data_IF_861568674045
#
_entry.id   IF_861568674045
#
_cell.length_a   1.000
_cell.length_b   1.000
_cell.length_c   1.000
_cell.angle_alpha   90.00
_cell.angle_beta   90.00
_cell.angle_gamma   90.00
#
_symmetry.space_group_name_H-M   'P 1'
#
loop_
_entity.id
_entity.type
_entity.pdbx_description
1 polymer ?
#
# COMPACT_ATOMS: atom_id res chain seq x y z
N UNK A 1 -0.42 5.36 -18.92
CA UNK A 1 -0.01 3.53 -18.72
C UNK A 1 -0.24 3.80 -17.19
N UNK A 2 -1.00 2.72 -16.45
CA UNK A 2 -0.62 3.20 -14.99
C UNK A 2 0.31 1.82 -14.69
N UNK A 3 1.44 2.02 -13.48
CA UNK A 3 2.07 0.93 -13.57
C UNK A 3 2.09 0.81 -12.13
N UNK A 4 1.99 -0.54 -11.68
CA UNK A 4 2.37 -0.75 -10.23
C UNK A 4 3.30 -1.15 -9.21
N UNK A 5 4.12 -0.69 -8.76
CA UNK A 5 5.76 -1.22 -7.71
C UNK A 5 5.54 -1.93 -6.75
N UNK A 6 5.75 -2.83 -6.57
CA UNK A 6 5.89 -3.95 -5.25
C UNK A 6 7.15 -3.60 -4.56
N UNK A 7 6.94 -3.25 -3.44
CA UNK A 7 8.11 -3.27 -2.27
C UNK A 7 9.11 -2.93 -2.67
N UNK A 8 9.42 -1.39 -2.73
CA UNK A 8 10.87 -1.28 -3.38
C UNK A 8 12.24 -1.45 -2.36
N UNK A 9 12.20 -1.41 -0.94
CA UNK A 9 12.78 -1.37 0.10
C UNK A 9 13.36 -0.32 -0.05
N UNK A 10 13.65 0.86 -0.63
CA UNK A 10 14.70 1.89 -0.87
C UNK A 10 15.61 1.87 -2.32
N UNK A 11 15.21 1.05 -2.80
CA UNK A 11 16.06 0.73 -4.05
C UNK A 11 14.84 0.61 -5.42
N UNK A 12 15.41 1.64 -6.50
CA UNK A 12 14.24 2.46 -7.31
C UNK A 12 14.55 2.22 -8.71
N UNK A 13 16.18 2.00 -8.47
CA UNK A 13 16.83 1.86 -9.81
C UNK A 13 15.98 1.18 -11.00
N UNK A 14 15.35 -0.06 -10.69
CA UNK A 14 14.43 -0.81 -11.54
C UNK A 14 13.30 0.13 -12.20
N UNK A 15 12.78 0.78 -11.77
CA UNK A 15 11.53 1.73 -12.25
C UNK A 15 12.19 2.72 -12.94
N UNK A 16 13.11 3.22 -13.11
CA UNK A 16 13.68 4.15 -14.08
C UNK A 16 13.52 3.99 -15.30
N UNK A 17 13.93 2.72 -16.01
CA UNK A 17 13.84 2.43 -17.35
C UNK A 17 12.03 2.75 -18.08
N UNK A 18 11.36 2.27 -17.64
CA UNK A 18 10.01 2.24 -17.49
C UNK A 18 9.64 3.50 -17.29
N UNK A 19 9.59 4.68 -16.51
CA UNK A 19 8.95 5.89 -16.55
C UNK A 19 9.87 6.97 -17.41
N UNK A 20 11.04 6.73 -17.69
CA UNK A 20 11.83 7.30 -18.75
C UNK A 20 11.52 6.90 -20.16
N UNK A 21 11.14 5.62 -20.21
CA UNK A 21 11.13 5.04 -21.69
C UNK A 21 9.35 5.21 -22.21
N UNK A 22 8.24 6.02 -21.24
CA UNK A 22 7.31 6.13 -21.07
C UNK A 22 7.03 7.17 -21.16
N UNK A 23 6.03 8.01 -22.01
CA UNK A 23 5.28 9.18 -21.58
C UNK A 23 4.01 8.80 -20.53
N UNK A 24 3.46 9.79 -20.18
CA UNK A 24 2.38 9.79 -19.20
C UNK A 24 2.24 8.69 -18.11
N UNK A 25 3.47 8.20 -17.79
CA UNK A 25 2.94 7.20 -16.73
C UNK A 25 2.37 7.78 -15.16
N UNK A 26 1.61 6.70 -14.85
CA UNK A 26 1.49 7.16 -13.47
C UNK A 26 1.36 5.63 -12.66
N UNK A 27 3.07 6.30 -11.69
CA UNK A 27 3.71 5.20 -11.02
C UNK A 27 2.68 4.43 -9.51
N UNK A 28 2.25 3.86 -9.32
CA UNK A 28 1.52 3.59 -7.61
C UNK A 28 2.09 2.48 -7.09
N UNK A 29 2.76 3.05 -6.28
CA UNK A 29 3.62 2.16 -4.96
C UNK A 29 3.01 1.57 -4.11
N UNK A 30 3.42 0.06 -3.83
CA UNK A 30 2.50 -0.75 -2.98
C UNK A 30 2.47 -0.88 -1.70
N UNK A 31 3.13 0.11 -0.89
CA UNK A 31 4.34 -0.12 0.72
C UNK A 31 5.44 -0.28 0.18
N UNK A 32 5.83 0.20 1.37
CA UNK A 32 7.48 -1.01 1.86
C UNK A 32 8.29 0.39 0.36
N UNK A 33 7.99 1.47 0.87
CA UNK A 33 8.77 2.25 -0.03
C UNK A 33 10.21 2.49 0.82
N UNK A 34 10.37 2.91 2.23
CA UNK A 34 11.33 2.22 3.15
C UNK A 34 12.40 3.71 2.62
N UNK A 35 12.17 5.04 2.56
CA UNK A 35 12.88 6.45 2.50
C UNK A 35 13.45 6.34 3.44
N UNK A 36 14.71 6.98 3.70
CA UNK A 36 15.25 8.03 4.51
C UNK A 36 15.53 9.55 4.26
N UNK A 37 14.64 10.15 3.15
CA UNK A 37 14.56 11.62 2.55
C UNK A 37 13.09 11.79 1.47
N UNK A 38 12.75 12.40 1.11
CA UNK A 38 11.58 12.24 0.35
C UNK A 38 12.21 12.23 -1.34
N UNK A 39 13.94 12.75 -1.42
CA UNK A 39 14.34 13.06 -2.50
C UNK A 39 14.29 12.09 -3.51
N UNK A 40 14.34 10.48 -3.39
CA UNK A 40 13.59 9.54 -4.34
C UNK A 40 12.62 9.74 -4.87
N UNK A 41 11.49 10.13 -4.60
CA UNK A 41 10.36 10.33 -5.12
C UNK A 41 10.05 11.87 -6.01
N UNK A 42 11.01 12.58 -5.62
CA UNK A 42 11.11 13.96 -6.00
C UNK A 42 11.91 13.56 -7.60
N UNK A 43 12.75 12.55 -7.70
CA UNK A 43 13.56 12.50 -9.22
C UNK A 43 12.52 11.64 -9.46
N UNK A 44 11.84 10.47 -9.55
CA UNK A 44 10.88 10.05 -10.04
C UNK A 44 10.05 10.61 -10.58
N UNK A 45 9.56 12.21 -9.58
CA UNK A 45 8.40 12.76 -9.91
C UNK A 45 8.77 13.51 -11.30
N UNK A 46 9.84 13.57 -11.59
CA UNK A 46 10.60 14.44 -12.99
C UNK A 46 10.12 13.31 -14.30
N UNK A 47 9.75 12.36 -13.88
CA UNK A 47 9.79 11.33 -15.03
C UNK A 47 8.00 10.90 -15.28
N UNK A 48 7.39 11.00 -13.88
CA UNK A 48 5.92 10.34 -13.81
C UNK A 48 5.10 10.81 -12.81
N UNK A 49 3.80 11.02 -12.90
CA UNK A 49 2.80 11.20 -11.65
C UNK A 49 2.96 10.04 -10.76
N UNK A 50 3.32 9.67 -9.43
CA UNK A 50 3.17 9.31 -8.35
C UNK A 50 2.41 9.51 -7.39
N UNK A 51 1.83 7.98 -6.80
CA UNK A 51 1.01 8.34 -6.17
C UNK A 51 1.33 6.75 -4.94
N UNK A 52 0.90 6.16 -4.20
CA UNK A 52 1.13 5.55 -3.11
C UNK A 52 0.27 4.94 -1.89
N UNK A 53 0.38 3.67 -1.81
CA UNK A 53 0.04 3.90 -0.10
C UNK A 53 1.34 3.01 0.72
N UNK A 54 1.23 3.42 2.18
CA UNK A 54 2.14 2.71 2.40
C UNK A 54 2.22 1.57 3.22
N UNK A 55 3.89 0.94 3.26
CA UNK A 55 3.62 -0.35 3.85
C UNK A 55 4.04 -0.37 5.42
N UNK A 56 4.15 -1.26 6.07
CA UNK A 56 4.60 -1.51 7.62
C UNK A 56 6.16 -1.23 7.29
N UNK A 57 7.35 -0.78 6.62
CA UNK A 57 8.20 -0.53 6.95
C UNK A 57 8.88 1.54 6.95
N UNK A 58 7.85 1.77 6.16
CA UNK A 58 7.44 2.97 5.84
C UNK A 58 7.37 4.13 7.66
N UNK A 59 6.89 2.81 8.63
CA UNK A 59 6.62 3.74 9.98
C UNK A 59 7.53 3.14 10.85
N UNK A 60 8.70 3.01 10.38
CA UNK A 60 9.72 1.99 11.54
C UNK A 60 10.80 2.95 11.81
N UNK A 61 10.69 3.92 11.13
CA UNK A 61 12.16 4.77 11.65
C UNK A 61 11.37 6.08 11.43
N UNK A 62 11.88 7.31 12.51
CA UNK A 62 11.44 8.46 12.50
C UNK A 62 11.48 9.21 10.80
N UNK A 63 12.70 8.96 10.54
CA UNK A 63 13.18 9.26 8.76
C UNK A 63 12.48 8.85 8.04
N UNK A 64 11.86 7.86 7.84
CA UNK A 64 10.94 6.98 6.88
C UNK A 64 9.67 7.77 6.95
N UNK A 65 9.07 7.81 7.98
CA UNK A 65 7.90 8.77 8.25
C UNK A 65 7.74 9.87 8.03
N UNK A 66 9.06 10.55 8.11
CA UNK A 66 8.93 11.92 8.14
C UNK A 66 9.28 12.48 6.32
N UNK A 67 10.18 11.38 5.63
CA UNK A 67 10.25 11.23 4.56
C UNK A 67 8.79 11.62 3.68
N UNK A 68 7.35 10.39 4.33
CA UNK A 68 6.47 10.44 3.91
C UNK A 68 5.67 11.76 4.00
N UNK A 69 4.82 11.62 5.42
CA UNK A 69 4.02 12.41 6.20
C UNK A 69 4.60 13.61 6.62
N UNK A 70 6.19 13.70 6.53
CA UNK A 70 6.71 14.71 6.87
C UNK A 70 6.64 15.97 5.93
N UNK A 71 6.29 15.50 4.85
CA UNK A 71 6.88 15.98 3.50
C UNK A 71 5.38 15.96 2.82
N UNK A 72 5.30 17.17 1.49
CA UNK A 72 4.30 16.69 0.53
C UNK A 72 3.77 15.68 -0.06
N UNK A 73 4.15 14.57 -0.05
CA UNK A 73 4.52 13.25 -0.20
C UNK A 73 2.87 12.76 0.25
N UNK A 74 3.06 13.43 1.61
CA UNK A 74 1.48 12.81 2.20
C UNK A 74 0.15 13.54 1.56
N UNK A 75 0.43 14.15 0.49
CA UNK A 75 -0.56 14.22 -0.48
C UNK A 75 -1.14 13.05 -1.46
N UNK A 76 -0.21 12.23 -1.48
CA UNK A 76 0.35 11.38 -2.59
C UNK A 76 -0.24 10.03 -2.01
N UNK A 77 -0.24 9.85 -0.78
CA UNK A 77 -0.75 8.73 0.02
C UNK A 77 -2.14 8.18 -0.21
N UNK A 78 -2.77 7.36 -1.03
CA UNK A 78 -4.02 7.12 -1.34
C UNK A 78 -4.57 5.99 0.04
N UNK A 79 -4.06 5.85 0.76
CA UNK A 79 -4.55 5.43 2.21
C UNK A 79 -5.89 5.83 2.28
N UNK A 80 -6.97 5.21 2.82
CA UNK A 80 -8.36 5.78 3.13
C UNK A 80 -9.03 7.02 2.15
N UNK A 81 -8.45 6.73 0.61
CA UNK A 81 -9.11 7.68 -0.67
C UNK A 81 -9.13 7.07 -1.67
N UNK A 82 -10.40 7.46 -2.50
CA UNK A 82 -10.36 6.79 -3.75
C UNK A 82 -10.30 8.40 -4.87
N UNK A 83 -9.17 8.23 -5.73
CA UNK A 83 -8.83 8.91 -6.80
C UNK A 83 -9.09 8.99 -8.21
N UNK A 84 -9.03 9.34 -8.65
CA UNK A 84 -9.43 8.97 -10.43
C UNK A 84 -7.98 8.98 -10.79
N UNK A 85 -7.13 7.96 -11.18
CA UNK A 85 -5.93 8.23 -12.19
C UNK A 85 -6.10 7.23 -13.23
N UNK A 86 -5.70 8.13 -14.25
CA UNK A 86 -5.87 7.71 -15.70
C UNK A 86 -7.04 6.86 -15.94
N UNK A 87 -8.19 7.32 -15.69
CA UNK A 87 -9.70 6.99 -15.98
C UNK A 87 -10.08 5.83 -15.25
N UNK A 88 -9.40 5.45 -14.24
CA UNK A 88 -9.70 4.52 -13.15
C UNK A 88 -9.82 5.20 -11.93
N UNK A 89 -11.09 4.83 -11.44
CA UNK A 89 -11.51 5.52 -9.69
C UNK A 89 -10.78 4.13 -9.19
N UNK A 90 -9.07 4.86 -8.16
CA UNK A 90 -8.50 3.60 -7.36
C UNK A 90 -8.22 3.82 -5.79
N UNK A 91 -8.89 3.02 -4.84
CA UNK A 91 -9.01 2.81 -4.10
C UNK A 91 -7.44 2.77 -3.01
N UNK A 92 -7.19 3.19 -1.93
CA UNK A 92 -6.07 3.04 -1.26
C UNK A 92 -6.41 2.48 0.10
N UNK A 93 -5.25 1.48 0.97
CA UNK A 93 -6.14 0.58 1.97
C UNK A 93 -4.03 0.26 2.69
N UNK A 94 -3.56 1.07 2.52
CA UNK A 94 -1.79 1.07 3.30
C UNK A 94 -2.20 0.54 4.58
N UNK A 95 -1.09 0.36 4.95
CA UNK A 95 -0.64 -0.57 6.55
C UNK A 95 -0.87 -2.09 6.25
N UNK A 96 -0.65 -3.01 7.80
CA UNK A 96 -0.95 -3.77 7.80
C UNK A 96 -1.66 -4.35 9.13
N UNK A 97 -2.01 -5.24 9.72
CA UNK A 97 -3.04 -5.81 10.54
C UNK A 97 -2.06 -6.22 11.40
N UNK A 98 -2.55 -5.91 12.62
CA UNK A 98 -1.80 -5.73 14.04
C UNK A 98 -2.30 -6.18 14.85
N UNK A 99 -2.01 -7.40 15.98
CA UNK A 99 -2.89 -8.09 16.81
C UNK A 99 -3.23 -7.11 18.00
N UNK A 100 -2.56 -6.01 18.06
CA UNK A 100 -2.48 -5.21 19.52
C UNK A 100 -3.49 -3.88 18.45
N UNK A 101 -4.23 -3.91 17.42
CA UNK A 101 -4.69 -3.05 16.86
C UNK A 101 -6.23 -3.93 16.43
N UNK A 102 -6.21 -4.48 15.98
CA UNK A 102 -6.90 -5.56 15.00
C UNK A 102 -5.98 -6.52 14.71
N UNK A 103 -6.59 -7.96 14.51
CA UNK A 103 -6.09 -9.16 13.37
C UNK A 103 -7.17 -9.64 13.12
N UNK A 104 -7.98 -9.94 11.97
CA UNK A 104 -9.33 -10.15 11.59
C UNK A 104 -8.52 -11.94 11.54
N UNK A 105 -10.05 -12.62 11.69
CA UNK A 105 -11.26 -12.08 11.75
C UNK A 105 -11.50 -11.77 13.69
N UNK A 106 -11.03 -11.27 14.49
CA UNK A 106 -11.16 -11.36 15.42
C UNK A 106 -11.44 -9.55 15.53
N UNK A 107 -12.51 -9.84 16.96
CA UNK A 107 -13.17 -8.57 17.15
C UNK A 107 -11.69 -7.51 17.71
N UNK A 108 -11.58 -6.09 16.93
CA UNK A 108 -11.05 -5.43 17.02
C UNK A 108 -10.54 -4.59 18.43
N UNK A 109 -9.34 -4.63 19.00
CA UNK A 109 -9.23 -4.33 20.27
C UNK A 109 -9.21 -2.45 20.03
N UNK A 110 -8.79 -1.76 19.34
CA UNK A 110 -9.41 -0.28 18.95
C UNK A 110 -10.13 -0.04 17.70
N UNK A 111 -11.30 0.76 17.41
CA UNK A 111 -11.73 0.47 16.61
C UNK A 111 -11.07 1.71 15.38
N UNK A 112 -10.63 3.00 15.90
CA UNK A 112 -9.66 3.87 14.95
C UNK A 112 -8.83 4.47 15.73
N UNK A 113 -7.68 5.67 15.40
CA UNK A 113 -6.48 5.95 16.06
C UNK A 113 -6.79 6.48 17.37
N UNK A 114 -7.88 7.09 17.56
CA UNK A 114 -8.50 8.11 18.34
C UNK A 114 -8.83 6.96 19.67
N UNK A 115 -9.79 6.32 19.55
CA UNK A 115 -9.64 5.28 20.49
C UNK A 115 -8.75 4.95 20.95
N UNK A 116 -7.21 4.15 20.38
CA UNK A 116 -5.90 3.78 20.64
C UNK A 116 -5.77 4.73 21.50
N UNK A 117 -5.31 6.00 21.12
CA UNK A 117 -5.09 7.34 22.22
C UNK A 117 -5.66 7.28 23.48
N UNK A 118 -7.00 7.15 23.74
CA UNK A 118 -7.54 7.67 24.46
C UNK A 118 -7.34 6.16 25.62
N UNK A 119 -7.25 5.29 25.60
CA UNK A 119 -6.65 4.16 26.51
C UNK A 119 -4.73 4.08 26.93
N UNK A 120 -3.99 4.67 25.61
CA UNK A 120 -3.23 4.82 25.68
C UNK A 120 -2.45 5.70 27.04
N UNK A 121 -1.45 4.89 27.20
CA UNK A 121 -0.05 6.16 27.85
C UNK A 121 0.43 7.47 27.20
N UNK A 122 0.67 8.41 28.38
CA UNK A 122 1.28 9.53 27.73
C UNK A 122 2.26 8.92 26.80
N UNK A 123 3.26 8.12 27.48
CA UNK A 123 4.51 8.04 27.16
C UNK A 123 4.83 6.86 25.30
N UNK A 124 3.37 6.77 25.45
CA UNK A 124 3.56 5.82 24.03
C UNK A 124 3.05 6.87 22.89
N UNK A 125 2.17 8.33 23.27
CA UNK A 125 1.52 9.42 22.66
C UNK A 125 3.23 9.27 22.12
N UNK A 126 3.12 9.56 20.11
CA UNK A 126 4.26 10.28 19.53
C UNK A 126 3.69 11.45 18.74
N UNK A 127 4.36 12.54 19.22
CA UNK A 127 3.47 13.48 18.31
C UNK A 127 2.39 13.41 18.43
N UNK A 128 1.71 13.77 19.13
CA UNK A 128 0.31 13.99 19.64
C UNK A 128 -0.63 12.89 18.85
N UNK A 129 -0.60 11.76 18.31
CA UNK A 129 -0.99 10.49 18.22
C UNK A 129 -0.61 9.67 18.10
N UNK A 130 -0.93 8.07 17.40
CA UNK A 130 -0.28 6.50 17.43
C UNK A 130 1.32 6.85 17.48
N UNK A 131 1.86 5.70 18.57
CA UNK A 131 2.70 5.65 18.58
C UNK A 131 3.54 5.01 17.02
N UNK A 132 4.77 5.35 16.68
CA UNK A 132 5.46 5.55 15.18
C UNK A 132 5.06 3.95 14.77
N UNK A 133 4.95 3.07 15.33
CA UNK A 133 4.89 1.58 14.80
C UNK A 133 3.61 1.45 14.50
N UNK A 134 2.51 2.04 15.38
CA UNK A 134 1.12 1.91 14.82
C UNK A 134 0.65 3.01 13.55
N UNK A 135 1.14 3.79 13.12
CA UNK A 135 1.07 5.06 12.03
C UNK A 135 0.87 3.71 10.96
N UNK A 136 1.15 2.90 10.72
CA UNK A 136 1.27 1.89 9.99
C UNK A 136 0.24 0.36 9.77
N UNK A 137 -0.71 0.67 10.76
CA UNK A 137 -1.60 -0.10 11.65
C UNK A 137 -3.24 0.30 10.81
N UNK A 138 -3.59 -1.40 10.16
CA UNK A 138 -4.80 -0.74 9.97
C UNK A 138 -5.45 -1.12 10.85
N UNK A 139 -6.67 0.00 10.72
CA UNK A 139 -7.77 -0.08 11.94
C UNK A 139 -9.42 -0.47 10.97
N UNK A 140 -10.12 -0.76 11.55
CA UNK A 140 -11.84 -0.86 11.51
C UNK A 140 -12.12 0.37 10.44
N UNK A 141 -12.03 1.59 11.44
CA UNK A 141 -12.34 2.74 10.42
C UNK A 141 -11.80 2.72 9.28
N UNK A 142 -10.45 2.58 9.10
CA UNK A 142 -10.21 2.82 7.88
C UNK A 142 -10.76 1.89 6.62
N UNK A 143 -11.67 0.12 6.64
CA UNK A 143 -12.33 -0.07 6.10
C UNK A 143 -13.79 0.55 5.77
N UNK A 144 -14.39 1.55 7.15
CA UNK A 144 -15.59 1.86 6.92
C UNK A 144 -15.69 2.90 6.11
N UNK A 145 -14.10 3.73 5.87
CA UNK A 145 -14.22 5.09 5.20
C UNK A 145 -14.73 4.16 3.98
N UNK A 146 -13.90 2.81 3.24
CA UNK A 146 -13.84 3.01 2.03
C UNK A 146 -14.74 2.15 1.40
N UNK A 147 -15.46 1.39 2.35
CA UNK A 147 -16.49 0.34 2.43
C UNK A 147 -17.87 1.05 1.57
N UNK A 148 -17.94 2.26 1.76
CA UNK A 148 -18.85 3.12 1.80
C UNK A 148 -18.81 3.90 0.30
N UNK A 149 -17.24 3.49 -0.52
CA UNK A 149 -17.08 4.24 -1.93
C UNK A 149 -16.92 3.08 -2.75
N UNK A 150 -17.09 3.54 -4.14
CA UNK A 150 -17.20 3.00 -5.51
C UNK A 150 -15.86 2.94 -6.14
N UNK A 151 -14.98 2.20 -6.21
CA UNK A 151 -14.01 1.55 -7.29
C UNK A 151 -13.57 0.64 -8.08
N UNK A 152 -12.92 0.91 -9.08
CA UNK A 152 -12.43 0.11 -10.33
C UNK A 152 -10.91 -0.64 -9.88
N UNK A 153 -10.53 -0.27 -8.92
CA UNK A 153 -9.09 -1.10 -8.74
C UNK A 153 -9.19 -0.62 -7.12
N UNK A 154 -8.60 -1.53 -5.92
CA UNK A 154 -8.08 -1.50 -5.00
C UNK A 154 -6.70 -2.28 -4.51
N UNK A 155 -6.20 -0.62 -4.32
CA UNK A 155 -4.57 -1.54 -4.04
C UNK A 155 -4.74 -1.55 -2.59
N UNK A 156 -3.89 -2.33 -1.99
CA UNK A 156 -3.52 -2.27 -0.47
C UNK A 156 -1.99 -3.37 -0.18
N UNK A 157 -1.47 -2.93 1.01
CA UNK A 157 -0.28 -3.97 0.86
C UNK A 157 -0.11 -5.22 1.56
N UNK A 158 -1.28 -5.14 2.37
CA UNK A 158 -1.94 -6.53 2.62
C UNK A 158 -2.29 -7.51 1.92
N UNK A 159 -2.38 -8.56 2.06
CA UNK A 159 -2.87 -9.24 1.09
C UNK A 159 -4.61 -9.94 1.17
N UNK A 160 -5.46 -9.92 0.29
CA UNK A 160 -6.71 -10.58 0.20
C UNK A 160 -6.23 -12.34 0.08
N UNK A 161 -7.12 -12.93 0.38
CA UNK A 161 -7.37 -14.38 0.41
C UNK A 161 -7.65 -14.58 -1.04
N UNK A 162 -7.47 -15.49 -1.67
CA UNK A 162 -6.74 -16.71 -1.08
C UNK A 162 -5.20 -17.07 -0.92
N UNK A 163 -4.28 -15.55 -0.47
CA UNK A 163 -3.41 -15.48 -0.12
C UNK A 163 -3.09 -16.55 1.36
N UNK A 164 -2.40 -17.42 1.47
CA UNK A 164 -2.23 -18.10 2.68
C UNK A 164 -2.02 -17.48 4.00
N UNK A 165 -1.92 -15.98 3.75
CA UNK A 165 -1.64 -15.06 5.17
C UNK A 165 -2.49 -13.68 4.61
N UNK A 166 -3.44 -14.11 3.60
CA UNK A 166 -4.16 -12.86 3.35
C UNK A 166 -5.37 -12.88 4.03
N UNK A 167 -5.89 -11.81 4.10
CA UNK A 167 -6.95 -11.63 4.57
C UNK A 167 -8.67 -11.57 4.23
N UNK A 168 -9.35 -11.81 4.72
CA UNK A 168 -11.04 -12.02 3.92
C UNK A 168 -11.72 -10.83 3.76
N UNK A 169 -11.33 -9.99 5.24
CA UNK A 169 -11.90 -8.65 4.98
C UNK A 169 -11.52 -7.97 3.92
N UNK A 170 -10.23 -7.92 3.41
CA UNK A 170 -9.97 -6.83 1.92
C UNK A 170 -10.73 -7.38 0.99
N UNK A 171 -11.20 -9.06 0.70
CA UNK A 171 -11.97 -9.49 -0.22
C UNK A 171 -13.50 -8.92 -0.19
N UNK A 172 -13.97 -8.54 1.17
CA UNK A 172 -15.26 -8.20 1.37
C UNK A 172 -15.22 -6.90 1.50
N UNK A 173 -14.05 -5.99 1.45
CA UNK A 173 -13.98 -4.16 1.42
C UNK A 173 -14.48 -4.71 -0.61
N UNK A 174 -13.17 -5.16 -1.31
CA UNK A 174 -13.68 -5.27 -2.13
C UNK A 174 -14.81 -5.33 -3.09
N UNK A 175 -15.39 -6.43 -2.66
CA UNK A 175 -16.78 -6.76 -3.12
C UNK A 175 -17.86 -5.64 -2.88
N UNK A 176 -17.61 -5.09 -1.68
CA UNK A 176 -18.99 -3.91 -1.52
C UNK A 176 -18.26 -2.61 -2.18
N UNK A 177 -17.09 -2.28 -2.48
CA UNK A 177 -16.59 -1.08 -3.60
C UNK A 177 -16.69 -1.46 -4.73
N UNK A 178 -17.30 -2.84 -5.53
CA UNK A 178 -17.49 -3.06 -6.91
C UNK A 178 -16.23 -3.30 -7.62
N UNK A 179 -15.44 -3.40 -6.87
CA UNK A 179 -13.65 -3.03 -7.46
C UNK A 179 -13.80 -4.76 -8.57
N UNK A 180 -13.14 -4.32 -9.35
CA UNK A 180 -12.67 -5.50 -10.33
C UNK A 180 -11.20 -5.67 -10.44
N UNK A 181 -9.93 -5.16 -9.83
CA UNK A 181 -8.78 -5.72 -9.70
C UNK A 181 -8.31 -5.33 -8.26
N UNK A 182 -7.86 -6.04 -7.55
CA UNK A 182 -6.80 -6.07 -6.43
C UNK A 182 -5.49 -6.70 -6.77
N UNK A 183 -4.92 -5.24 -6.34
CA UNK A 183 -3.03 -4.95 -6.76
C UNK A 183 -2.43 -5.32 -5.17
N UNK A 184 -1.43 -5.95 -4.96
CA UNK A 184 -1.40 -5.85 -3.29
C UNK A 184 0.26 -6.72 -3.17
N UNK A 185 0.90 -5.46 -2.08
CA UNK A 185 2.41 -6.14 -2.25
C UNK A 185 2.94 -7.08 -0.98
N UNK A 186 3.86 -6.52 -0.10
CA UNK A 186 4.27 -6.87 1.26
C UNK A 186 4.83 -8.53 1.11
N UNK A 187 4.12 -9.69 0.81
CA UNK A 187 4.10 -10.96 0.50
C UNK A 187 5.62 -11.40 -0.16
N UNK A 188 6.10 -10.35 -0.76
CA UNK A 188 7.92 -10.32 -1.74
C UNK A 188 7.69 -11.54 -3.01
N UNK A 189 6.85 -12.81 -2.39
CA UNK A 189 6.52 -13.77 -3.84
C UNK A 189 5.38 -13.04 -4.92
N UNK A 190 5.81 -13.51 -5.80
CA UNK A 190 4.79 -12.77 -7.27
C UNK A 190 3.93 -14.42 -7.31
N UNK A 191 2.75 -14.44 -6.69
CA UNK A 191 1.76 -15.11 -6.75
C UNK A 191 1.07 -15.30 -8.02
N UNK A 192 0.53 -16.37 -8.45
CA UNK A 192 -1.05 -16.21 -9.54
C UNK A 192 -1.87 -16.84 -8.92
N UNK A 193 -2.57 -15.98 -8.61
CA UNK A 193 -4.13 -16.33 -8.30
C UNK A 193 -5.19 -17.46 -9.27
N UNK A 194 -5.23 -18.52 -8.64
CA UNK A 194 -6.52 -18.91 -8.93
C UNK A 194 -7.66 -18.38 -8.16
N UNK A 195 -8.70 -17.28 -8.49
CA UNK A 195 -9.69 -17.15 -7.84
C UNK A 195 -10.91 -17.10 -8.23
N UNK A 196 -11.82 -17.44 -7.50
CA UNK A 196 -13.22 -17.63 -8.06
C UNK A 196 -13.99 -16.36 -7.85
N UNK A 197 -13.65 -15.06 -7.32
CA UNK A 197 -13.93 -14.18 -7.07
C UNK A 197 -14.26 -13.56 -8.73
N UNK A 198 -15.27 -12.74 -8.08
CA UNK A 198 -15.82 -11.86 -9.89
C UNK A 198 -14.97 -10.78 -9.97
N UNK A 199 -13.42 -10.46 -9.48
CA UNK A 199 -12.53 -9.76 -9.72
C UNK A 199 -11.01 -10.24 -9.60
N UNK A 200 -10.04 -9.82 -10.37
CA UNK A 200 -8.37 -10.30 -10.46
C UNK A 200 -7.85 -10.01 -9.53
N UNK A 201 -6.83 -10.13 -8.83
CA UNK A 201 -6.04 -9.93 -7.82
C UNK A 201 -4.65 -10.51 -8.21
N UNK A 202 -3.52 -9.20 -8.66
CA UNK A 202 -2.57 -9.40 -8.55
C UNK A 202 -1.09 -9.19 -7.71
N UNK A 203 -0.62 -10.07 -7.37
CA UNK A 203 0.52 -9.78 -6.06
C UNK A 203 1.65 -8.87 -6.73
N UNK A 204 2.49 -7.64 -6.53
CA UNK A 204 3.18 -7.20 -7.39
C UNK A 204 4.45 -7.70 -6.09
N UNK A 205 5.07 -8.54 -6.09
CA UNK A 205 5.79 -8.56 -5.03
C UNK A 205 7.62 -8.33 -5.24
N UNK A 206 8.02 -8.30 -4.87
CA UNK A 206 9.14 -7.62 -4.25
C UNK A 206 10.39 -7.04 -4.98
N UNK A 207 10.50 -5.44 -5.47
CA UNK A 207 10.70 -5.33 -6.40
C UNK A 207 10.15 -5.70 -8.24
N UNK A 208 9.07 -5.61 -8.16
CA UNK A 208 8.06 -6.32 -8.85
C UNK A 208 7.54 -5.06 -9.47
N UNK A 209 7.30 -5.26 -10.73
CA UNK A 209 6.33 -4.17 -11.97
C UNK A 209 5.19 -4.86 -12.32
N UNK A 210 4.14 -4.51 -12.49
CA UNK A 210 3.19 -4.77 -13.19
C UNK A 210 2.11 -3.63 -13.76
N UNK A 211 1.82 -3.70 -15.25
CA UNK A 211 0.50 -2.90 -15.62
C UNK A 211 -0.49 -2.86 -15.29
N UNK A 212 -1.46 -2.22 -15.51
CA UNK A 212 -3.12 -1.86 -15.37
C UNK A 212 -3.80 -3.18 -15.63
N UNK A 213 -3.46 -4.08 -16.56
CA UNK A 213 -4.00 -5.41 -16.59
C UNK A 213 -3.67 -6.15 -16.01
N UNK A 214 -2.55 -5.97 -14.94
CA UNK A 214 -1.56 -6.84 -14.33
C UNK A 214 -0.70 -8.07 -14.52
N UNK A 215 -0.34 -7.75 -15.90
CA UNK A 215 0.87 -8.61 -16.58
C UNK A 215 2.13 -8.01 -15.82
N UNK A 216 3.24 -8.58 -15.58
CA UNK A 216 4.39 -8.11 -14.91
C UNK A 216 5.13 -7.85 -15.67
N UNK A 217 5.71 -6.60 -15.86
CA UNK A 217 6.70 -6.13 -16.60
C UNK A 217 8.64 -6.37 -16.24
N UNK A 218 8.54 -6.85 -14.92
CA UNK A 218 9.21 -7.14 -14.08
C UNK A 218 9.32 -8.00 -12.98
N UNK A 219 9.33 -9.25 -12.50
CA UNK A 219 9.46 -10.15 -11.46
C UNK A 219 10.78 -10.44 -10.52
N UNK A 220 10.55 -10.10 -9.57
CA UNK A 220 11.27 -10.32 -8.06
C UNK A 220 13.21 -10.28 -7.98
N UNK A 221 13.12 -8.52 -8.57
CA UNK A 221 14.54 -8.38 -8.82
C UNK A 221 14.99 -8.29 -7.09
N UNK A 222 15.70 -9.73 -6.32
CA UNK A 222 16.01 -9.76 -5.21
C UNK A 222 18.26 -10.31 -5.61
N UNK A 223 18.59 -9.07 -5.34
CA UNK A 223 19.97 -8.85 -5.36
C UNK A 223 20.62 -9.57 -4.12
N UNK A 224 19.63 -9.30 -3.37
CA UNK A 224 20.18 -9.74 -1.81
C UNK A 224 20.71 -11.14 -1.74
N UNK A 225 19.95 -12.30 -2.29
CA UNK A 225 20.44 -13.27 -2.54
C UNK A 225 21.64 -13.77 -3.00
N UNK A 226 22.66 -12.31 -3.59
CA UNK A 226 23.65 -13.01 -4.13
C UNK A 226 24.97 -12.22 -3.12
N UNK A 227 24.43 -12.64 -1.81
CA UNK A 227 25.42 -11.77 -0.46
C UNK A 227 25.68 -12.63 0.91
#
# INVERSE_FOLDING_TARGET
MILFAGDPHGSYEHLYPFVQENDNVALIILGDLQLSSPNELEKLAQHCDIWFIHGNHDSKTVAAFDALWGSEWKTRNLHNQVMDIQGYRIAGLGGIFRGQIWMPPNRPMYFDPIHYCQYSSQEKIWRGGLPLHHRSSIFPSDIEVLENEQADILICHEAPKPHPMGFQVINTLAEKMGVKHIFHGHHHDNFIYKTQYSYKITNVGFRSLADESGNYLLKNIDDRKGR
#
